data_IF_985696124836
#
_entry.id   IF_985696124836
#
_cell.length_a   1.000
_cell.length_b   1.000
_cell.length_c   1.000
_cell.angle_alpha   90.00
_cell.angle_beta   90.00
_cell.angle_gamma   90.00
#
_symmetry.space_group_name_H-M   'P 1'
#
loop_
_entity.id
_entity.type
_entity.pdbx_description
1 polymer ?
#
# COMPACT_ATOMS: atom_id res chain seq x y z
N UNK A 1 -5.18 11.16 18.61
CA UNK A 1 -4.89 9.81 19.73
C UNK A 1 -4.16 10.32 20.57
N UNK A 2 -3.01 11.93 20.61
CA UNK A 2 -2.44 11.74 21.54
C UNK A 2 -3.37 12.39 23.23
N UNK A 3 -4.02 12.01 22.83
CA UNK A 3 -4.88 12.74 23.83
C UNK A 3 -5.80 12.04 24.68
N UNK A 4 -5.87 10.38 24.35
CA UNK A 4 -6.79 9.03 24.80
C UNK A 4 -5.90 9.09 25.79
N UNK A 5 -6.42 8.14 26.93
CA UNK A 5 -6.02 7.46 28.06
C UNK A 5 -5.91 6.11 27.22
N UNK A 6 -4.52 5.79 28.15
CA UNK A 6 -3.99 4.19 27.15
C UNK A 6 -5.21 3.33 27.10
N UNK A 7 -6.07 3.02 28.45
CA UNK A 7 -7.52 2.01 28.27
C UNK A 7 -8.03 2.12 27.29
N UNK A 8 -8.39 3.40 26.85
CA UNK A 8 -9.22 3.76 25.30
C UNK A 8 -8.58 3.25 24.71
N UNK A 9 -7.09 3.35 24.06
CA UNK A 9 -6.41 2.94 22.87
C UNK A 9 -6.47 1.32 22.68
N UNK A 10 -5.91 0.97 23.95
CA UNK A 10 -6.27 -0.70 24.11
C UNK A 10 -7.70 -1.25 23.77
N UNK A 11 -8.92 -0.64 23.93
CA UNK A 11 -9.96 -1.01 23.95
C UNK A 11 -10.21 -0.99 22.58
N UNK A 12 -9.78 0.56 21.53
CA UNK A 12 -10.12 0.49 20.49
C UNK A 12 -9.49 -0.29 19.76
N UNK A 13 -7.72 -0.90 19.77
CA UNK A 13 -7.56 -2.01 19.56
C UNK A 13 -8.29 -3.79 19.43
N UNK A 14 -8.61 -3.72 20.40
CA UNK A 14 -9.75 -5.05 20.98
C UNK A 14 -10.81 -5.05 19.87
N UNK A 15 -11.31 -3.82 19.95
CA UNK A 15 -13.01 -3.83 19.33
C UNK A 15 -12.07 -3.77 17.85
N UNK A 16 -11.23 -3.39 17.47
CA UNK A 16 -10.54 -3.54 16.11
C UNK A 16 -10.08 -4.84 15.83
N UNK A 17 -9.63 -5.40 16.43
CA UNK A 17 -9.45 -7.03 15.80
C UNK A 17 -10.41 -8.24 16.01
N UNK A 18 -11.51 -7.67 17.09
CA UNK A 18 -12.70 -8.61 17.44
C UNK A 18 -13.56 -8.30 16.14
N UNK A 19 -13.50 -7.13 15.35
CA UNK A 19 -14.53 -7.14 14.52
C UNK A 19 -13.91 -7.27 12.69
N UNK A 20 -12.74 -7.84 12.88
CA UNK A 20 -11.79 -8.38 11.74
C UNK A 20 -11.46 -10.36 11.66
N UNK A 21 -12.06 -10.76 13.31
CA UNK A 21 -12.09 -11.98 13.07
C UNK A 21 -13.02 -12.68 12.31
N UNK A 22 -14.03 -12.50 12.25
CA UNK A 22 -14.69 -13.56 11.49
C UNK A 22 -14.52 -13.42 10.02
N UNK A 23 -13.36 -12.95 9.11
CA UNK A 23 -12.78 -12.56 8.33
C UNK A 23 -11.46 -13.38 8.40
N UNK A 24 -10.79 -13.29 9.34
CA UNK A 24 -9.86 -13.88 9.93
C UNK A 24 -9.38 -15.35 9.75
N UNK A 25 -10.53 -15.83 10.69
CA UNK A 25 -10.95 -16.97 10.85
C UNK A 25 -11.90 -17.70 9.64
N UNK A 26 -12.19 -17.09 8.34
CA UNK A 26 -12.77 -17.59 7.44
C UNK A 26 -11.82 -17.91 6.32
N UNK A 27 -10.77 -17.49 6.86
CA UNK A 27 -9.52 -17.45 5.29
C UNK A 27 -9.37 -16.20 4.65
N UNK A 28 -10.41 -14.95 4.56
CA UNK A 28 -11.00 -13.88 3.77
C UNK A 28 -10.16 -12.72 4.26
N UNK A 29 -9.56 -12.68 4.97
CA UNK A 29 -8.58 -11.52 5.19
C UNK A 29 -7.62 -11.63 4.78
N UNK A 30 -7.28 -11.14 3.66
CA UNK A 30 -6.24 -10.37 3.02
C UNK A 30 -4.92 -10.22 3.57
N UNK A 31 -4.99 -9.14 4.02
CA UNK A 31 -4.00 -8.41 4.52
C UNK A 31 -4.71 -6.88 5.31
N UNK A 32 -3.94 -6.33 5.90
CA UNK A 32 -4.34 -5.10 6.79
C UNK A 32 -3.68 -4.32 7.00
N UNK A 33 -3.95 -3.16 6.35
CA UNK A 33 -2.99 -1.83 5.54
C UNK A 33 -3.13 -1.09 6.83
N UNK A 34 -1.21 -0.17 7.20
CA UNK A 34 -1.19 0.63 8.15
C UNK A 34 -0.66 1.51 6.95
N UNK A 35 -1.46 3.05 6.71
CA UNK A 35 -1.20 3.66 5.82
C UNK A 35 -1.08 4.78 6.99
N UNK A 36 0.59 5.16 7.01
CA UNK A 36 1.17 6.05 7.51
C UNK A 36 0.62 7.66 7.17
N UNK A 37 0.23 8.78 8.10
CA UNK A 37 0.13 9.63 7.56
C UNK A 37 1.94 10.58 7.32
N UNK A 38 1.52 11.97 6.76
CA UNK A 38 2.92 12.79 5.72
C UNK A 38 3.69 12.85 6.90
N UNK A 39 3.00 13.50 8.15
CA UNK A 39 3.85 13.75 9.47
C UNK A 39 5.08 12.32 10.70
N UNK A 40 4.64 11.34 9.62
CA UNK A 40 5.47 9.83 10.15
C UNK A 40 6.91 10.12 9.22
N UNK A 41 7.73 9.99 9.59
CA UNK A 41 9.14 10.63 9.36
C UNK A 41 10.07 9.71 9.39
N UNK A 42 10.99 9.06 8.80
CA UNK A 42 12.02 7.60 9.23
C UNK A 42 12.58 8.31 10.65
N UNK A 43 12.42 7.23 11.55
CA UNK A 43 13.14 7.70 12.42
C UNK A 43 12.91 6.10 13.48
N UNK A 44 14.34 6.21 14.17
CA UNK A 44 14.06 4.81 15.13
C UNK A 44 12.97 4.34 15.56
N UNK A 45 12.70 5.64 16.57
CA UNK A 45 10.93 5.61 17.07
C UNK A 45 10.12 5.39 16.34
N UNK A 46 10.04 5.93 15.17
CA UNK A 46 8.93 5.36 14.09
C UNK A 46 9.10 3.89 13.47
N UNK A 47 10.01 3.34 13.16
CA UNK A 47 10.37 1.62 12.91
C UNK A 47 9.72 0.80 14.33
N UNK A 48 10.45 1.40 15.30
CA UNK A 48 9.34 0.63 16.24
C UNK A 48 8.35 0.95 16.28
N UNK A 49 7.38 2.01 16.40
CA UNK A 49 5.99 2.25 16.39
C UNK A 49 5.56 1.21 15.04
N UNK A 50 6.54 0.74 14.26
CA UNK A 50 5.57 0.14 13.04
C UNK A 50 5.45 -1.56 13.49
N UNK A 51 6.63 -1.47 13.88
CA UNK A 51 6.50 -3.50 14.81
C UNK A 51 5.34 -3.11 16.22
N UNK A 52 5.45 -2.14 16.51
CA UNK A 52 4.62 -2.23 17.89
C UNK A 52 3.00 -2.60 17.52
N UNK A 53 2.89 -2.01 15.99
CA UNK A 53 1.30 -1.75 15.22
C UNK A 53 1.18 -3.39 14.82
N UNK A 54 2.53 -4.06 14.09
CA UNK A 54 2.45 -4.86 13.28
C UNK A 54 2.03 -6.52 14.43
N UNK A 55 3.05 -5.90 15.85
CA UNK A 55 2.53 -7.18 16.58
C UNK A 55 1.05 -7.28 17.01
N UNK A 56 0.58 -5.88 17.13
CA UNK A 56 -0.59 -5.98 17.64
C UNK A 56 -1.99 -6.76 17.04
N UNK A 57 -1.53 -6.96 15.54
CA UNK A 57 -2.84 -7.24 14.82
C UNK A 57 -2.28 -9.18 13.99
N UNK A 58 -0.80 -9.25 14.67
CA UNK A 58 -0.81 -10.79 15.00
C UNK A 58 -1.57 -11.67 15.36
N UNK A 59 -1.58 -12.84 14.82
CA UNK A 59 -1.11 -13.07 13.46
C UNK A 59 -1.70 -13.37 11.97
N UNK A 60 -2.50 -11.82 11.82
CA UNK A 60 -3.10 -11.35 10.56
C UNK A 60 -1.72 -10.48 9.85
N UNK A 61 -1.57 -10.81 8.54
CA UNK A 61 -0.93 -10.30 8.09
C UNK A 61 -1.15 -8.80 7.89
N UNK A 62 0.06 -7.65 8.06
CA UNK A 62 -0.15 -6.46 7.61
C UNK A 62 0.77 -5.49 6.72
N UNK A 63 0.33 -4.82 5.85
CA UNK A 63 1.28 -4.02 4.57
C UNK A 63 1.48 -2.49 5.35
N UNK A 64 2.79 -2.05 5.15
CA UNK A 64 2.92 -0.74 5.62
C UNK A 64 3.02 0.06 3.92
N UNK A 65 2.47 1.21 4.41
CA UNK A 65 2.44 2.30 3.53
C UNK A 65 2.65 3.95 3.91
N UNK A 66 3.74 4.66 3.24
CA UNK A 66 4.37 5.45 3.90
C UNK A 66 3.68 6.79 3.04
N UNK A 67 3.73 7.89 3.86
CA UNK A 67 3.33 9.47 3.20
C UNK A 67 4.13 9.92 3.34
N UNK A 68 5.68 9.87 3.38
CA UNK A 68 6.21 11.03 3.88
C UNK A 68 7.89 10.51 2.94
N UNK A 69 8.08 11.51 1.96
CA UNK A 69 9.16 10.61 1.03
C UNK A 69 10.84 10.49 1.52
N UNK A 70 11.01 11.07 2.84
CA UNK A 70 12.00 10.71 3.57
C UNK A 70 12.42 9.40 3.75
N UNK A 71 11.67 8.52 3.80
CA UNK A 71 11.40 6.56 4.16
C UNK A 71 12.02 6.28 2.29
N UNK A 72 11.79 7.13 1.38
CA UNK A 72 12.24 6.55 0.41
C UNK A 72 12.89 7.67 -0.17
N UNK A 73 13.98 8.28 0.24
CA UNK A 73 15.01 9.32 -0.22
C UNK A 73 16.29 8.19 -0.47
N UNK A 74 17.11 8.54 -1.64
CA UNK A 74 18.32 7.55 -2.01
C UNK A 74 18.88 6.85 -0.63
N UNK A 75 19.35 8.07 0.23
CA UNK A 75 20.09 7.62 1.65
C UNK A 75 19.50 6.57 2.38
N UNK A 76 18.59 6.69 2.52
CA UNK A 76 16.92 5.87 3.13
C UNK A 76 16.29 4.68 2.79
N UNK A 77 16.43 4.50 1.44
CA UNK A 77 15.52 3.41 0.34
C UNK A 77 16.20 1.94 1.28
N UNK A 78 17.21 2.11 0.91
CA UNK A 78 17.96 0.77 1.15
C UNK A 78 17.50 0.11 2.34
N UNK A 79 17.77 1.14 3.93
CA UNK A 79 17.50 0.75 4.73
C UNK A 79 16.17 0.28 5.37
N UNK A 80 14.88 1.33 5.01
CA UNK A 80 13.49 1.41 5.20
C UNK A 80 13.50 0.01 4.44
N UNK A 81 13.51 -0.70 3.14
CA UNK A 81 13.66 -1.89 1.94
C UNK A 81 13.41 -3.13 3.15
N UNK A 82 15.13 -2.86 3.07
CA UNK A 82 15.96 -4.03 4.47
C UNK A 82 15.29 -3.79 6.02
N UNK A 83 14.92 -3.18 6.47
CA UNK A 83 13.72 -3.01 7.66
C UNK A 83 12.58 -3.63 7.61
N UNK A 84 12.25 -3.45 6.64
CA UNK A 84 10.71 -3.93 6.06
C UNK A 84 10.43 -5.74 6.07
N UNK A 85 12.10 -6.35 4.95
CA UNK A 85 11.95 -7.30 4.65
C UNK A 85 12.53 -8.54 6.00
N UNK A 86 13.73 -7.61 6.43
CA UNK A 86 14.07 -8.49 7.99
C UNK A 86 12.77 -8.68 8.69
N UNK A 87 11.88 -8.08 9.20
CA UNK A 87 10.52 -8.40 9.82
C UNK A 87 9.41 -8.82 9.29
N UNK A 88 9.31 -9.20 7.76
CA UNK A 88 8.11 -9.99 6.89
C UNK A 88 6.82 -8.49 6.55
N UNK A 89 7.58 -7.88 6.61
CA UNK A 89 6.48 -6.29 6.35
C UNK A 89 5.98 -5.82 5.01
N UNK A 90 5.36 -6.44 4.11
CA UNK A 90 4.93 -5.79 2.84
C UNK A 90 5.12 -4.30 2.73
N UNK A 91 5.47 -3.82 1.97
CA UNK A 91 5.77 -2.62 1.50
C UNK A 91 4.99 -2.52 0.55
N UNK A 92 3.95 -1.22 0.28
CA UNK A 92 2.97 -0.63 -0.20
C UNK A 92 3.30 -0.15 -1.36
N UNK A 93 3.92 -0.57 -2.75
CA UNK A 93 4.49 0.01 -3.80
C UNK A 93 3.27 1.16 -3.87
N UNK A 94 3.50 2.67 -4.49
CA UNK A 94 2.20 3.38 -5.21
C UNK A 94 2.61 4.22 -6.05
N UNK A 95 2.04 4.23 -6.74
CA UNK A 95 1.13 5.34 -7.62
C UNK A 95 1.26 6.95 -7.48
N UNK A 96 1.34 7.61 -7.43
CA UNK A 96 0.70 8.97 -6.82
C UNK A 96 1.19 10.20 -7.44
N UNK A 97 1.03 11.35 -7.32
CA UNK A 97 1.65 12.58 -7.88
C UNK A 97 2.75 12.88 -7.19
N UNK A 98 3.55 13.26 -8.31
CA UNK A 98 4.69 13.52 -7.45
C UNK A 98 5.55 15.13 -7.32
N UNK A 99 6.69 15.76 -6.60
CA UNK A 99 6.63 17.21 -6.10
C UNK A 99 6.25 17.60 -4.91
N UNK A 100 5.46 16.81 -4.46
CA UNK A 100 4.81 16.92 -2.79
C UNK A 100 5.36 16.62 -1.91
N UNK A 101 5.47 16.84 -0.07
CA UNK A 101 6.05 16.50 0.55
C UNK A 101 5.53 15.38 0.92
N UNK A 102 4.14 14.81 0.66
CA UNK A 102 3.62 13.51 0.85
C UNK A 102 3.68 12.80 -0.67
N UNK A 103 4.54 12.93 -1.57
CA UNK A 103 4.56 12.18 -2.28
C UNK A 103 5.91 11.13 -1.93
N UNK A 104 5.58 9.78 -2.35
CA UNK A 104 6.68 8.74 -2.62
C UNK A 104 6.63 8.85 -3.86
N UNK A 105 8.34 8.71 -4.24
CA UNK A 105 8.53 7.73 -5.68
C UNK A 105 7.84 6.64 -6.03
N UNK A 106 7.73 6.11 -7.12
CA UNK A 106 7.00 4.78 -7.29
C UNK A 106 8.30 3.43 -7.49
N UNK A 107 8.90 3.68 -6.30
CA UNK A 107 9.97 2.27 -6.24
C UNK A 107 9.18 1.23 -5.63
N UNK A 108 9.01 0.31 -6.70
CA UNK A 108 8.92 -1.41 -6.45
C UNK A 108 9.42 -2.21 -5.86
N UNK A 109 9.11 -2.87 -4.49
CA UNK A 109 9.90 -3.51 -3.72
C UNK A 109 9.09 -4.61 -3.22
N UNK A 110 9.63 -5.72 -3.60
CA UNK A 110 8.78 -6.84 -2.39
C UNK A 110 9.77 -7.01 -1.29
N UNK A 111 8.83 -7.00 -0.10
CA UNK A 111 10.06 -6.88 1.41
C UNK A 111 9.32 -8.28 2.01
N UNK A 112 8.08 -8.92 1.38
CA UNK A 112 7.87 -9.97 1.72
C UNK A 112 7.43 -11.01 0.58
N UNK A 113 6.55 -12.48 1.01
CA UNK A 113 5.96 -13.20 0.22
C UNK A 113 4.97 -12.38 -0.13
N UNK A 114 4.42 -11.58 0.23
CA UNK A 114 3.07 -10.71 -0.16
C UNK A 114 3.85 -9.11 -0.85
N UNK A 115 3.26 -9.10 -2.00
CA UNK A 115 3.48 -7.58 -2.38
C UNK A 115 2.00 -7.18 -2.52
N UNK A 116 2.44 -5.65 -2.60
CA UNK A 116 1.35 -4.80 -2.43
C UNK A 116 1.63 -3.69 -3.60
N UNK A 117 0.59 -2.78 -4.29
CA UNK A 117 0.48 -1.85 -5.33
C UNK A 117 -1.05 -0.74 -4.93
N UNK A 118 -0.78 0.42 -4.74
CA UNK A 118 -1.86 1.09 -4.48
C UNK A 118 -1.57 2.29 -5.56
N UNK A 119 -3.04 2.31 -6.29
CA UNK A 119 -2.58 3.98 -7.55
C UNK A 119 -3.29 4.68 -7.35
N UNK A 120 -3.17 5.56 -6.53
CA UNK A 120 -3.89 7.10 -6.49
C UNK A 120 -3.67 7.91 -7.66
N UNK A 121 -3.42 8.23 -8.73
CA UNK A 121 -3.74 8.87 -9.81
C UNK A 121 -2.33 10.12 -9.85
N UNK A 122 -2.55 11.02 -11.27
CA UNK A 122 -1.64 11.73 -11.44
C UNK A 122 -2.27 12.97 -11.71
N UNK A 123 -3.27 13.46 -10.58
CA UNK A 123 -4.52 14.85 -10.37
C UNK A 123 -3.31 15.47 -9.50
N UNK A 124 -2.09 16.20 -10.37
CA UNK A 124 -1.21 17.12 -9.36
C UNK A 124 -2.08 18.22 -8.77
N UNK A 125 -2.77 18.92 -9.49
CA UNK A 125 -3.47 20.09 -9.56
C UNK A 125 -4.38 19.90 -8.02
N UNK A 126 -5.06 18.92 -8.11
CA UNK A 126 -5.99 18.85 -6.56
C UNK A 126 -4.70 17.97 -5.67
N UNK A 127 -4.14 17.61 -5.99
CA UNK A 127 -3.33 16.54 -4.68
C UNK A 127 -3.32 17.19 -3.47
N UNK A 128 -2.87 18.52 -3.17
CA UNK A 128 -2.54 18.91 -1.62
C UNK A 128 -4.14 19.24 -1.49
N UNK A 129 -5.42 19.41 -2.50
CA UNK A 129 -6.78 20.29 -1.83
C UNK A 129 -7.08 19.34 -0.61
N UNK A 130 -8.06 20.01 0.29
CA UNK A 130 -9.06 19.40 1.37
C UNK A 130 -9.66 18.28 0.61
N UNK A 131 -10.55 18.39 -0.79
CA UNK A 131 -11.20 17.11 -1.57
C UNK A 131 -10.90 16.21 -2.10
N UNK A 132 -10.87 15.30 -1.02
CA UNK A 132 -10.99 13.85 -1.42
C UNK A 132 -11.03 13.45 -2.79
N UNK A 133 -12.37 13.71 -3.08
CA UNK A 133 -13.00 13.20 -4.57
C UNK A 133 -11.89 14.31 -5.83
N UNK A 134 -11.42 14.94 -5.44
CA UNK A 134 -11.01 15.72 -6.46
C UNK A 134 -9.54 15.11 -6.63
N UNK A 135 -8.75 15.23 -5.78
CA UNK A 135 -7.39 14.32 -5.27
C UNK A 135 -7.38 13.08 -6.17
N UNK A 136 -8.30 12.49 -5.69
CA UNK A 136 -8.50 10.72 -6.10
C UNK A 136 -9.18 10.51 -7.78
N UNK A 137 -9.82 11.85 -8.49
CA UNK A 137 -10.08 12.02 -9.40
C UNK A 137 -8.83 11.98 -11.05
N UNK A 138 -8.27 10.73 -11.46
CA UNK A 138 -7.93 10.43 -12.00
C UNK A 138 -8.50 9.01 -12.91
N UNK A 139 -8.04 9.21 -14.36
CA UNK A 139 -8.84 7.85 -14.98
C UNK A 139 -7.63 7.59 -15.76
N UNK A 140 -6.62 6.60 -15.16
CA UNK A 140 -5.60 6.33 -16.27
C UNK A 140 -5.58 5.91 -17.33
N UNK A 141 -4.47 6.53 -18.41
CA UNK A 141 -4.37 6.16 -19.92
C UNK A 141 -4.59 4.56 -19.97
N UNK A 142 -5.24 3.94 -20.94
CA UNK A 142 -4.72 2.67 -21.44
C UNK A 142 -3.02 2.98 -21.49
N UNK A 143 -2.18 3.80 -22.17
CA UNK A 143 -0.53 3.25 -22.16
C UNK A 143 -0.13 3.79 -20.72
N UNK A 144 -0.49 4.48 -19.98
CA UNK A 144 0.26 4.34 -18.13
C UNK A 144 0.16 2.61 -17.99
N UNK A 145 -1.61 2.64 -18.04
CA UNK A 145 -1.54 0.73 -17.52
C UNK A 145 -0.64 0.12 -18.51
N UNK A 146 -0.70 -0.12 -19.51
CA UNK A 146 0.32 -0.80 -20.54
C UNK A 146 1.78 -0.50 -19.92
N UNK A 147 2.43 0.50 -19.33
CA UNK A 147 3.76 1.08 -19.01
C UNK A 147 3.71 0.26 -17.47
N UNK A 148 2.57 -0.17 -16.77
CA UNK A 148 2.39 -0.73 -15.42
C UNK A 148 2.65 -2.38 -15.27
N UNK A 149 1.92 -2.63 -16.14
CA UNK A 149 1.37 -4.06 -16.63
C UNK A 149 2.47 -5.03 -16.06
N UNK A 150 4.01 -4.83 -16.70
CA UNK A 150 5.76 -5.18 -17.04
C UNK A 150 6.23 -4.63 -15.56
N UNK A 151 6.08 -4.10 -15.18
CA UNK A 151 6.76 -3.50 -14.22
C UNK A 151 6.07 -4.19 -12.76
N UNK A 152 4.56 -4.49 -12.67
CA UNK A 152 3.89 -5.27 -11.49
C UNK A 152 4.06 -6.96 -11.81
N UNK A 153 4.45 -7.09 -13.25
CA UNK A 153 4.69 -9.00 -13.31
C UNK A 153 6.24 -9.21 -12.92
N UNK A 154 6.98 -8.11 -12.89
CA UNK A 154 8.58 -8.10 -12.28
C UNK A 154 8.23 -8.43 -11.09
N UNK A 155 7.43 -7.56 -10.53
CA UNK A 155 7.48 -7.36 -8.76
C UNK A 155 6.67 -8.84 -8.57
N UNK A 156 5.87 -8.65 -8.77
CA UNK A 156 5.03 -10.50 -8.77
C UNK A 156 5.98 -11.67 -8.66
N UNK A 157 7.23 -11.55 -9.95
CA UNK A 157 7.85 -12.66 -9.67
C UNK A 157 8.82 -12.59 -8.58
N UNK A 158 8.90 -11.87 -7.05
CA UNK A 158 9.32 -11.71 -6.09
C UNK A 158 8.67 -12.12 -5.05
N UNK A 159 7.49 -12.00 -5.45
CA UNK A 159 6.35 -12.47 -4.13
C UNK A 159 5.53 -13.74 -4.02
N UNK A 160 4.88 -14.19 -3.50
CA UNK A 160 4.22 -15.38 -4.14
C UNK A 160 2.89 -15.04 -4.09
N UNK A 161 1.89 -13.68 -3.82
CA UNK A 161 0.71 -12.76 -4.27
C UNK A 161 1.23 -11.48 -4.22
N UNK A 162 0.70 -10.98 -4.99
CA UNK A 162 0.33 -9.75 -5.27
C UNK A 162 -0.54 -9.09 -5.09
N UNK A 163 -1.02 -8.36 -4.79
CA UNK A 163 -2.49 -7.41 -4.49
C UNK A 163 -2.25 -5.81 -4.86
N UNK A 164 -2.87 -6.09 -5.89
CA UNK A 164 -2.98 -4.48 -6.80
C UNK A 164 -4.18 -3.69 -6.62
N UNK A 165 -4.04 -2.26 -6.33
CA UNK A 165 -5.29 -2.08 -5.95
C UNK A 165 -5.19 -0.68 -6.53
N UNK A 166 -6.47 0.02 -7.28
CA UNK A 166 -6.82 1.54 -7.77
C UNK A 166 -7.71 1.98 -6.57
N UNK A 167 -6.71 3.16 -6.37
CA UNK A 167 -7.57 4.11 -4.70
C UNK A 167 -8.46 5.14 -5.62
N UNK A 168 -8.12 5.49 -7.12
CA UNK A 168 -8.38 6.85 -7.98
C UNK A 168 -10.03 6.67 -7.97
N UNK A 169 -10.59 6.76 -6.54
CA UNK A 169 -11.77 6.33 -6.21
C UNK A 169 -13.03 7.94 -6.74
N UNK A 170 -12.26 8.02 -7.97
CA UNK A 170 -13.55 8.79 -8.54
C UNK A 170 -14.74 8.63 -9.96
N UNK A 171 -15.67 8.68 -9.25
CA UNK A 171 -17.14 8.08 -10.06
C UNK A 171 -16.70 6.37 -10.27
N UNK A 172 -16.54 6.15 -11.55
CA UNK A 172 -16.46 4.56 -12.11
C UNK A 172 -14.57 4.72 -12.39
N UNK A 173 -14.06 4.90 -12.18
CA UNK A 173 -12.45 5.27 -13.08
C UNK A 173 -11.73 4.53 -12.48
N UNK A 174 -11.77 3.91 -10.69
CA UNK A 174 -10.83 3.04 -9.98
C UNK A 174 -11.33 1.64 -10.78
N UNK A 175 -12.62 1.18 -10.99
CA UNK A 175 -13.26 -0.12 -11.57
C UNK A 175 -12.80 -0.21 -13.27
N UNK A 176 -12.93 0.89 -13.73
CA UNK A 176 -12.44 0.96 -15.13
C UNK A 176 -10.55 0.33 -15.70
N UNK A 177 -9.95 1.12 -14.47
CA UNK A 177 -8.92 1.04 -14.17
C UNK A 177 -8.38 -0.08 -13.93
N UNK A 178 -9.02 -1.27 -12.73
CA UNK A 178 -8.89 -2.02 -12.93
C UNK A 178 -9.32 -3.52 -13.33
N UNK A 179 -10.20 -3.27 -14.27
CA UNK A 179 -10.78 -3.95 -15.36
C UNK A 179 -9.66 -3.72 -16.45
N UNK A 180 -9.55 -3.26 -17.24
CA UNK A 180 -8.62 -3.10 -17.85
C UNK A 180 -6.67 -3.16 -17.60
N UNK A 181 -6.48 -3.11 -16.20
CA UNK A 181 -4.88 -3.54 -15.83
C UNK A 181 -5.01 -5.29 -15.75
N UNK A 182 -6.31 -5.67 -15.58
CA UNK A 182 -6.27 -7.26 -15.03
C UNK A 182 -6.51 -7.62 -16.58
N UNK A 183 -7.31 -7.07 -17.71
CA UNK A 183 -7.39 -7.30 -19.13
C UNK A 183 -5.77 -7.42 -19.37
N UNK A 184 -4.63 -6.72 -19.30
CA UNK A 184 -3.54 -6.83 -19.38
C UNK A 184 -2.85 -7.62 -18.77
N UNK A 185 -2.74 -7.86 -18.28
CA UNK A 185 -1.86 -8.84 -16.66
C UNK A 185 -2.34 -10.35 -17.15
N UNK A 186 -3.45 -10.41 -17.67
CA UNK A 186 -3.97 -11.93 -17.87
C UNK A 186 -3.66 -12.35 -19.67
N UNK A 187 -3.23 -11.46 -20.22
CA UNK A 187 -3.00 -11.97 -21.25
C UNK A 187 -1.57 -12.77 -21.62
N UNK A 188 -0.29 -12.87 -20.60
CA UNK A 188 0.76 -13.37 -20.21
C UNK A 188 0.39 -15.19 -19.96
N UNK A 189 1.60 -15.71 -20.33
CA UNK A 189 1.39 -17.49 -20.96
C UNK A 189 1.32 -17.50 -19.19
N UNK A 190 0.96 -19.21 -19.17
CA UNK A 190 0.66 -20.20 -18.00
C UNK A 190 2.02 -20.39 -17.09
N UNK A 191 1.57 -20.53 -15.98
CA UNK A 191 3.07 -20.43 -15.11
C UNK A 191 3.15 -18.94 -13.96
N UNK A 192 2.48 -17.71 -14.00
CA UNK A 192 2.79 -16.49 -13.01
C UNK A 192 2.29 -16.88 -12.03
N UNK A 193 2.85 -16.15 -11.00
CA UNK A 193 3.09 -15.52 -9.67
C UNK A 193 1.45 -15.14 -9.67
N UNK A 194 0.53 -15.47 -8.29
CA UNK A 194 -0.69 -15.00 -8.76
C UNK A 194 -0.85 -13.50 -8.00
N UNK A 195 -1.26 -12.81 -8.83
CA UNK A 195 -1.87 -11.49 -9.11
C UNK A 195 -3.46 -11.26 -8.61
N UNK A 196 -3.51 -10.61 -7.49
CA UNK A 196 -5.28 -9.95 -7.37
C UNK A 196 -5.23 -8.96 -7.34
N UNK A 197 -6.59 -8.19 -8.40
CA UNK A 197 -6.47 -6.58 -8.63
C UNK A 197 -8.06 -6.68 -8.51
#
# INVERSE_FOLDING_TARGET
>A
MRDLPASAIERAWDEFINALAPLFDAGKLGVILFQYPPWFVISKKNKQYVLECAQRVAPAKTCIEFRHYSWMRDDNQAETLNFLNGHDLPYVCVDMPQGFSSSLPPVLAATSDLAVVRFHGHNDAEWDTKSVQRRFAYLYSDDELKGWAPKIMTLASAAKTTHVLMNNCYKDYAQRNAAKLSELLHRSPTGQPKIDV
#
